data_IF_639715215780
#
_entry.id   IF_639715215780
#
_cell.length_a   1.000
_cell.length_b   1.000
_cell.length_c   1.000
_cell.angle_alpha   90.00
_cell.angle_beta   90.00
_cell.angle_gamma   90.00
#
_symmetry.space_group_name_H-M   'P 1'
#
loop_
_entity.id
_entity.type
_entity.pdbx_description
1 polymer ?
#
# COMPACT_ATOMS: atom_id res chain seq x y z
N UNK A 1 -9.44 10.63 -27.76
CA UNK A 1 -10.13 9.69 -28.56
C UNK A 1 -9.47 8.52 -27.81
N UNK A 2 -9.68 7.55 -26.98
CA UNK A 2 -8.77 6.96 -26.45
C UNK A 2 -7.44 5.87 -26.68
N UNK A 3 -7.83 5.93 -27.72
CA UNK A 3 -6.90 4.64 -28.94
C UNK A 3 -6.69 5.16 -30.22
N UNK A 4 -6.33 6.53 -30.09
CA UNK A 4 -6.02 6.89 -31.55
C UNK A 4 -4.27 6.54 -32.20
N UNK A 5 -4.50 6.35 -33.38
CA UNK A 5 -3.20 5.76 -33.68
C UNK A 5 -2.61 4.52 -33.84
N UNK A 6 -3.02 3.61 -33.01
CA UNK A 6 -2.68 2.18 -32.89
C UNK A 6 -3.44 1.55 -33.30
N UNK A 7 -2.03 0.10 -34.14
CA UNK A 7 -2.54 -1.36 -35.14
C UNK A 7 -3.62 -1.97 -35.02
N UNK A 8 -3.70 -1.92 -33.40
CA UNK A 8 -4.44 -3.04 -33.00
C UNK A 8 -5.87 -2.90 -32.46
N UNK A 9 -6.45 -1.39 -32.68
CA UNK A 9 -7.84 -1.23 -32.54
C UNK A 9 -8.46 -1.22 -30.40
N UNK A 10 -9.61 -1.53 -30.63
CA UNK A 10 -10.04 -1.83 -29.12
C UNK A 10 -10.01 -3.17 -28.84
N UNK A 11 -9.97 -4.65 -28.25
CA UNK A 11 -9.93 -5.87 -28.06
C UNK A 11 -9.69 -6.88 -27.11
N UNK A 12 -10.16 -7.89 -26.41
CA UNK A 12 -9.14 -8.59 -25.48
C UNK A 12 -8.41 -9.73 -26.60
N UNK A 13 -8.19 -9.66 -28.01
CA UNK A 13 -7.15 -10.59 -28.44
C UNK A 13 -6.56 -9.54 -29.28
N UNK A 14 -5.28 -9.71 -29.45
CA UNK A 14 -4.36 -8.93 -30.62
C UNK A 14 -3.90 -9.94 -31.52
N UNK A 15 -4.60 -9.56 -33.03
CA UNK A 15 -3.92 -10.16 -34.41
C UNK A 15 -2.83 -10.39 -34.65
N UNK A 16 -1.83 -9.80 -34.10
CA UNK A 16 -0.30 -9.49 -34.31
C UNK A 16 0.57 -9.58 -33.36
N UNK A 17 0.24 -10.11 -31.90
CA UNK A 17 0.89 -10.86 -30.68
C UNK A 17 -0.23 -11.55 -30.13
N UNK A 18 -0.60 -12.90 -30.25
CA UNK A 18 -1.28 -13.50 -29.61
C UNK A 18 -0.63 -14.47 -28.88
N UNK A 19 -0.56 -14.72 -27.72
CA UNK A 19 -1.67 -14.59 -26.55
C UNK A 19 -2.22 -13.24 -25.70
N UNK A 20 -1.54 -12.27 -26.52
CA UNK A 20 -1.63 -11.27 -25.07
C UNK A 20 -2.85 -9.91 -25.83
N UNK A 21 -3.61 -9.34 -24.85
CA UNK A 21 -4.81 -8.63 -25.50
C UNK A 21 -4.08 -7.27 -26.13
N UNK A 22 -5.13 -6.45 -26.84
CA UNK A 22 -4.39 -5.61 -27.50
C UNK A 22 -3.69 -4.20 -26.65
N UNK A 23 -2.88 -3.85 -26.97
CA UNK A 23 -2.03 -2.83 -26.26
C UNK A 23 -3.20 -1.60 -26.03
N UNK A 24 -4.06 -1.39 -26.18
CA UNK A 24 -5.38 -0.58 -26.18
C UNK A 24 -6.06 -0.79 -24.96
N UNK A 25 -6.39 -2.15 -24.61
CA UNK A 25 -7.33 -3.13 -23.68
C UNK A 25 -6.62 -2.81 -22.57
N UNK A 26 -5.34 -3.08 -22.25
CA UNK A 26 -4.02 -3.25 -21.71
C UNK A 26 -4.54 -1.72 -20.84
N UNK A 27 -4.11 -0.56 -21.51
CA UNK A 27 -3.82 0.70 -21.41
C UNK A 27 -5.33 0.71 -20.42
N UNK A 28 -6.48 0.60 -21.00
CA UNK A 28 -7.62 1.17 -20.33
C UNK A 28 -8.33 -0.05 -19.40
N UNK A 29 -8.20 -0.99 -19.61
CA UNK A 29 -8.84 -2.02 -18.79
C UNK A 29 -7.75 -2.86 -17.69
N UNK A 30 -6.59 -3.48 -18.42
CA UNK A 30 -5.81 -4.24 -17.12
C UNK A 30 -4.87 -3.27 -16.56
N UNK A 31 -4.24 -1.89 -16.89
CA UNK A 31 -3.73 -1.61 -16.04
C UNK A 31 -4.20 -0.77 -15.14
N UNK A 32 -5.07 0.31 -15.25
CA UNK A 32 -5.94 0.45 -13.95
C UNK A 32 -6.83 -0.54 -12.70
N UNK A 33 -7.21 -2.07 -13.23
CA UNK A 33 -7.41 -2.74 -12.77
C UNK A 33 -7.38 -2.95 -11.10
N UNK A 34 -5.37 -2.63 -10.50
CA UNK A 34 -5.55 -2.50 -9.28
C UNK A 34 -6.02 -1.81 -8.35
N UNK A 35 -6.24 -0.43 -8.96
CA UNK A 35 -6.46 0.65 -8.72
C UNK A 35 -7.90 0.67 -8.82
N UNK A 36 -8.92 0.15 -9.37
CA UNK A 36 -9.98 -0.09 -9.38
C UNK A 36 -10.52 -0.95 -7.95
N UNK A 37 -9.59 -2.24 -8.19
CA UNK A 37 -9.62 -3.34 -6.65
C UNK A 37 -9.53 -2.33 -5.48
N UNK A 38 -8.55 -1.98 -5.40
CA UNK A 38 -8.10 -0.92 -4.52
C UNK A 38 -9.41 0.16 -3.95
N UNK A 39 -10.02 0.89 -5.09
CA UNK A 39 -11.42 1.61 -4.39
C UNK A 39 -12.30 0.95 -4.18
N UNK A 40 -12.54 -0.30 -4.74
CA UNK A 40 -13.71 -1.17 -4.15
C UNK A 40 -13.38 -1.95 -2.63
N UNK A 41 -12.54 -2.30 -2.41
CA UNK A 41 -11.83 -2.85 -0.94
C UNK A 41 -12.33 -1.56 -0.04
N UNK A 42 -11.26 -0.44 -0.42
CA UNK A 42 -11.26 0.45 0.65
C UNK A 42 -13.14 1.21 1.47
N UNK A 43 -13.88 0.80 0.78
CA UNK A 43 -15.21 1.27 1.43
C UNK A 43 -15.73 0.19 2.07
N UNK A 44 -15.57 -1.59 1.74
CA UNK A 44 -15.77 -2.50 2.36
C UNK A 44 -15.10 -2.32 3.47
N UNK A 45 -13.75 -2.43 3.90
CA UNK A 45 -13.11 -2.40 4.97
C UNK A 45 -13.64 -1.30 5.69
N UNK A 46 -13.81 -0.16 4.93
CA UNK A 46 -14.44 0.86 6.53
C UNK A 46 -15.18 0.39 6.60
N UNK A 47 -16.52 0.18 6.14
CA UNK A 47 -17.72 -0.49 6.87
C UNK A 47 -17.54 -1.50 7.95
N UNK A 48 -16.58 -2.59 7.18
CA UNK A 48 -16.36 -3.76 8.49
C UNK A 48 -15.60 -3.14 9.41
N UNK A 49 -14.88 -2.44 9.56
CA UNK A 49 -14.11 -1.46 10.25
C UNK A 49 -14.98 -1.27 11.68
N UNK A 50 -15.75 0.00 11.02
CA UNK A 50 -16.78 0.79 11.83
C UNK A 50 -17.79 -0.34 12.66
N UNK A 51 -18.08 -1.79 11.74
CA UNK A 51 -19.09 -2.56 12.48
C UNK A 51 -18.25 -3.22 13.66
N UNK A 52 -17.19 -3.29 13.67
CA UNK A 52 -16.47 -4.53 14.89
C UNK A 52 -16.02 -3.22 15.75
N UNK A 53 -15.93 -1.94 15.38
CA UNK A 53 -15.61 -1.33 16.39
C UNK A 53 -16.38 -0.80 17.16
N UNK A 54 -17.98 -0.77 16.47
CA UNK A 54 -19.17 -0.99 17.26
C UNK A 54 -19.69 -2.08 18.33
N UNK A 55 -18.71 -2.92 18.05
CA UNK A 55 -19.18 -4.44 18.75
C UNK A 55 -18.08 -4.48 20.01
N UNK A 56 -16.75 -4.40 20.03
CA UNK A 56 -15.50 -4.13 20.79
C UNK A 56 -15.52 -2.75 21.25
N UNK A 57 -15.54 -1.62 21.70
CA UNK A 57 -15.70 -0.21 21.79
C UNK A 57 -15.02 -0.77 23.36
N UNK A 58 -14.22 -0.65 24.31
CA UNK A 58 -13.93 -0.69 25.38
C UNK A 58 -13.21 0.75 25.69
N UNK A 59 -13.70 1.27 26.15
CA UNK A 59 -13.73 3.02 26.73
C UNK A 59 -11.87 2.69 27.39
N UNK A 60 -11.63 2.20 28.30
CA UNK A 60 -10.22 1.80 29.33
C UNK A 60 -9.11 1.96 28.51
N UNK A 61 -9.03 1.64 27.01
CA UNK A 61 -7.57 1.25 26.50
C UNK A 61 -7.27 2.69 25.82
N UNK A 62 -8.14 3.47 25.85
CA UNK A 62 -7.56 4.66 24.42
C UNK A 62 -6.32 5.71 25.42
N UNK A 63 -6.32 5.73 27.05
CA UNK A 63 -5.21 6.34 27.29
C UNK A 63 -4.03 5.67 27.36
N UNK A 64 -3.74 4.37 27.30
CA UNK A 64 -2.38 3.62 27.35
C UNK A 64 -1.94 3.66 25.56
N UNK A 65 -2.09 4.81 25.10
CA UNK A 65 -1.35 4.97 23.91
C UNK A 65 -0.02 5.90 23.60
N UNK A 66 0.59 4.59 24.46
CA UNK A 66 1.98 5.46 23.99
C UNK A 66 2.70 5.49 22.67
N UNK A 67 2.73 7.01 23.04
CA UNK A 67 3.51 7.50 21.81
C UNK A 67 4.67 6.45 21.45
N UNK A 68 4.87 5.61 20.00
CA UNK A 68 6.20 4.74 20.15
C UNK A 68 7.07 5.70 19.79
N UNK A 69 8.32 5.62 20.32
CA UNK A 69 9.28 6.26 20.27
C UNK A 69 10.00 6.32 19.10
N UNK A 70 9.84 7.38 18.04
CA UNK A 70 10.11 7.07 16.57
C UNK A 70 11.85 7.58 16.59
N UNK A 71 12.22 5.95 15.51
CA UNK A 71 13.86 6.20 15.54
C UNK A 71 13.98 6.68 14.95
N UNK A 72 15.26 6.76 14.44
CA UNK A 72 15.72 7.62 13.06
C UNK A 72 15.76 6.62 11.90
N UNK A 73 16.19 5.37 11.97
CA UNK A 73 15.34 4.53 10.82
C UNK A 73 14.37 4.66 10.05
N UNK A 74 13.44 4.56 11.16
CA UNK A 74 11.97 4.46 10.92
C UNK A 74 11.93 5.66 10.03
N UNK A 75 12.22 6.87 10.57
CA UNK A 75 12.54 7.89 9.79
C UNK A 75 13.02 7.91 8.32
N UNK A 76 14.28 7.67 8.32
CA UNK A 76 14.95 7.08 6.87
C UNK A 76 14.44 6.58 6.15
N UNK A 77 13.68 5.28 6.59
CA UNK A 77 13.08 4.03 5.88
C UNK A 77 11.51 4.92 5.37
N UNK A 78 10.90 5.50 5.97
CA UNK A 78 9.46 6.33 5.44
C UNK A 78 9.67 7.07 4.77
N UNK A 79 11.20 8.38 4.53
CA UNK A 79 11.47 9.43 3.76
C UNK A 79 11.31 8.84 2.31
N UNK A 80 12.74 7.42 2.12
CA UNK A 80 12.48 6.95 1.10
C UNK A 80 11.71 6.07 0.51
N UNK A 81 10.22 5.73 1.19
CA UNK A 81 9.43 5.57 0.64
C UNK A 81 8.55 6.53 0.38
N UNK A 82 8.62 7.60 0.67
CA UNK A 82 7.64 8.63 -0.23
C UNK A 82 8.62 9.20 -1.90
N UNK A 83 9.75 9.22 -1.10
CA UNK A 83 10.44 9.68 -2.42
C UNK A 83 10.67 9.08 -3.42
N UNK A 84 10.03 7.85 -3.39
CA UNK A 84 10.23 6.55 -3.93
C UNK A 84 8.84 6.65 -5.19
N UNK A 85 7.70 6.28 -4.58
CA UNK A 85 6.18 7.32 -4.71
C UNK A 85 6.32 8.49 -5.98
N UNK A 86 7.10 9.38 -5.36
CA UNK A 86 7.45 10.54 -5.94
C UNK A 86 7.79 10.27 -7.51
N UNK A 87 9.12 9.76 -7.28
CA UNK A 87 9.89 9.18 -8.61
C UNK A 87 9.26 8.16 -8.82
N UNK A 88 7.80 7.62 -8.86
CA UNK A 88 6.93 6.47 -9.81
C UNK A 88 5.86 7.29 -10.49
N UNK A 89 5.61 8.71 -9.55
CA UNK A 89 4.90 9.45 -10.48
C UNK A 89 5.23 10.20 -11.15
N UNK A 90 6.53 10.77 -11.34
CA UNK A 90 7.15 11.28 -11.97
C UNK A 90 7.75 10.60 -13.47
N UNK A 91 8.00 9.31 -13.08
CA UNK A 91 8.40 8.13 -14.19
C UNK A 91 7.11 7.89 -15.18
N UNK A 92 6.01 8.01 -14.56
CA UNK A 92 4.62 7.69 -15.41
C UNK A 92 4.20 9.30 -16.25
N UNK A 93 4.46 10.21 -15.52
CA UNK A 93 4.12 11.61 -16.10
C UNK A 93 4.80 11.64 -17.29
N UNK A 94 6.46 10.93 -17.02
CA UNK A 94 7.23 11.12 -18.16
C UNK A 94 6.69 10.01 -19.18
N UNK A 95 6.23 8.64 -19.08
CA UNK A 95 6.09 8.36 -19.75
C UNK A 95 4.59 9.07 -20.64
N UNK A 96 3.56 9.39 -20.03
CA UNK A 96 2.49 10.46 -20.66
C UNK A 96 2.49 10.77 -21.50
N UNK A 97 4.06 11.87 -21.21
CA UNK A 97 3.99 13.02 -22.27
C UNK A 97 5.00 12.34 -23.15
N UNK A 98 6.00 11.43 -23.32
CA UNK A 98 6.50 10.57 -24.21
C UNK A 98 5.60 9.99 -25.26
N UNK A 99 4.21 9.60 -24.57
CA UNK A 99 3.36 8.89 -25.44
C UNK A 99 2.28 10.18 -26.15
N UNK A 100 2.13 10.78 -25.97
CA UNK A 100 1.44 11.80 -26.50
C UNK A 100 2.31 12.75 -27.54
N UNK A 101 3.30 13.08 -27.31
CA UNK A 101 4.46 13.52 -28.49
C UNK A 101 4.54 13.08 -29.73
N UNK A 102 4.05 11.54 -29.37
CA UNK A 102 3.88 10.28 -30.41
C UNK A 102 2.70 10.55 -31.18
N UNK A 103 1.69 11.17 -30.32
CA UNK A 103 -0.05 10.72 -30.96
C UNK A 103 -0.75 9.93 -30.54
N UNK A 104 -0.05 9.31 -29.83
CA UNK A 104 -0.65 7.40 -29.22
C UNK A 104 -2.01 7.95 -28.16
N UNK A 105 -2.99 7.15 -28.07
CA UNK A 105 -3.82 7.52 -27.11
C UNK A 105 -3.16 7.27 -26.27
N UNK A 106 -3.52 7.67 -24.67
CA UNK A 106 -3.00 7.28 -23.41
C UNK A 106 -3.86 6.88 -22.84
N UNK A 107 -4.77 6.13 -22.99
CA UNK A 107 -6.21 5.24 -22.41
C UNK A 107 -6.39 5.84 -21.09
N UNK A 108 -6.22 5.19 -20.12
CA UNK A 108 -6.08 5.14 -18.63
C UNK A 108 -5.31 5.06 -17.63
N UNK A 109 -4.18 5.35 -18.31
CA UNK A 109 -2.36 5.07 -18.02
C UNK A 109 -2.71 6.26 -16.74
N UNK A 110 -3.24 7.66 -16.83
CA UNK A 110 -2.70 8.47 -15.61
C UNK A 110 -3.97 8.24 -14.45
N UNK A 111 -4.99 7.10 -14.33
CA UNK A 111 -4.98 6.54 -13.27
C UNK A 111 -4.91 5.68 -12.37
N UNK A 112 -3.53 5.41 -12.96
CA UNK A 112 -2.33 4.76 -12.05
C UNK A 112 -1.91 5.65 -10.97
N UNK A 113 -1.81 7.03 -11.29
CA UNK A 113 -1.17 8.03 -10.29
C UNK A 113 -2.50 7.97 -8.85
N UNK A 114 -3.95 8.21 -9.80
CA UNK A 114 -4.86 7.96 -8.74
C UNK A 114 -4.40 7.03 -7.39
N UNK A 115 -4.01 5.57 -7.89
CA UNK A 115 -3.78 4.15 -7.49
C UNK A 115 -1.91 5.02 -6.39
N UNK A 116 -1.18 5.38 -6.72
CA UNK A 116 -0.01 6.09 -6.06
C UNK A 116 -0.56 7.07 -5.11
N UNK A 117 -1.03 7.95 -5.13
CA UNK A 117 -1.61 8.91 -4.10
C UNK A 117 -2.74 8.40 -3.05
N UNK A 118 -3.40 7.44 -3.96
CA UNK A 118 -3.97 6.45 -2.48
C UNK A 118 -3.29 5.74 -1.08
N UNK A 119 -2.28 5.42 -2.13
CA UNK A 119 -1.14 4.35 -1.16
C UNK A 119 -0.09 4.89 -0.08
N UNK A 120 0.10 6.25 -0.85
CA UNK A 120 0.62 7.18 -0.18
C UNK A 120 -0.38 8.27 1.14
N UNK A 121 -1.65 8.00 0.64
CA UNK A 121 -2.24 8.70 1.88
C UNK A 121 -2.55 7.91 3.09
N UNK A 122 -2.77 6.24 2.41
CA UNK A 122 -2.94 5.34 3.31
C UNK A 122 -2.04 5.36 4.24
N UNK A 123 -0.89 5.01 3.87
CA UNK A 123 0.51 5.22 4.28
C UNK A 123 1.23 6.16 5.57
N UNK A 124 0.73 7.28 5.20
CA UNK A 124 0.66 8.67 5.94
C UNK A 124 0.04 8.78 6.88
N UNK A 125 -1.27 8.50 6.29
CA UNK A 125 -2.70 8.69 7.22
C UNK A 125 -2.74 7.69 8.72
N UNK A 126 -1.59 5.97 8.03
CA UNK A 126 -2.02 5.24 8.83
C UNK A 126 -2.94 4.05 9.03
N UNK A 127 -4.00 4.34 7.44
CA UNK A 127 -5.02 4.20 7.53
C UNK A 127 -6.00 4.88 7.58
N UNK A 128 -5.84 6.23 7.97
CA UNK A 128 -6.39 6.90 8.74
C UNK A 128 -7.06 7.03 10.28
N UNK A 129 -5.76 6.93 11.27
CA UNK A 129 -5.58 6.63 12.61
C UNK A 129 -5.72 5.44 13.19
N UNK A 130 -5.89 4.43 12.50
CA UNK A 130 -6.15 2.99 12.80
C UNK A 130 -7.77 2.91 12.53
N UNK A 131 -8.63 3.91 11.68
CA UNK A 131 -9.89 3.61 11.57
C UNK A 131 -10.19 2.33 10.90
N UNK A 132 -9.33 2.13 9.53
CA UNK A 132 -9.56 1.04 8.74
C UNK A 132 -8.34 -0.32 8.80
N UNK A 133 -9.24 -1.16 9.33
CA UNK A 133 -8.35 -2.54 9.90
C UNK A 133 -8.29 -3.16 8.41
N UNK A 134 -6.89 -2.63 7.93
CA UNK A 134 -6.96 -3.90 6.90
C UNK A 134 -6.28 -3.02 5.69
N UNK A 135 -5.83 -1.66 5.99
CA UNK A 135 -5.38 -0.38 4.89
C UNK A 135 -3.94 -0.83 4.71
N UNK A 136 -3.20 -2.16 4.76
CA UNK A 136 -2.08 -2.20 4.39
C UNK A 136 -2.13 -3.32 3.33
N UNK A 137 -3.60 -4.14 3.60
CA UNK A 137 -4.14 -5.42 2.33
C UNK A 137 -4.40 -4.17 0.83
N UNK A 138 -4.89 -3.08 1.08
CA UNK A 138 -5.01 -2.44 -0.01
C UNK A 138 -3.85 -1.66 -0.54
N UNK A 139 -2.83 -1.44 0.38
CA UNK A 139 -1.65 -0.29 -0.02
C UNK A 139 -1.11 -1.80 -0.82
N UNK A 140 -1.17 -3.17 -0.45
CA UNK A 140 -0.23 -4.21 -1.06
C UNK A 140 -1.28 -4.96 -2.07
N UNK A 141 -2.52 -4.53 -2.40
CA UNK A 141 -3.02 -4.44 -3.86
C UNK A 141 -2.47 -3.98 -4.99
N UNK A 142 -2.24 -2.45 -4.77
CA UNK A 142 -2.01 -1.35 -5.01
C UNK A 142 -0.67 -1.36 -5.45
N UNK A 143 0.51 -2.35 -5.00
CA UNK A 143 2.14 -2.45 -5.05
C UNK A 143 2.23 -3.97 -6.03
N UNK A 144 1.64 -4.41 -5.63
CA UNK A 144 1.52 -6.12 -6.53
C UNK A 144 1.17 -5.99 -7.52
N UNK A 145 -0.31 -5.00 -7.67
CA UNK A 145 -1.07 -5.13 -9.15
C UNK A 145 0.10 -4.19 -9.68
N UNK A 146 0.29 -2.97 -9.33
CA UNK A 146 1.31 -2.23 -10.36
C UNK A 146 2.56 -3.06 -10.56
N UNK A 147 3.20 -4.11 -10.05
CA UNK A 147 4.37 -4.67 -10.47
C UNK A 147 3.82 -5.52 -11.51
N UNK A 148 2.78 -6.35 -11.08
CA UNK A 148 2.27 -7.43 -12.05
C UNK A 148 1.92 -6.66 -13.85
N UNK A 149 1.01 -5.61 -13.66
CA UNK A 149 0.39 -4.96 -14.86
C UNK A 149 1.72 -4.25 -15.67
N UNK A 150 2.39 -3.54 -14.88
CA UNK A 150 3.83 -3.26 -15.72
C UNK A 150 4.73 -4.39 -16.20
N UNK A 151 4.82 -5.59 -15.18
CA UNK A 151 5.38 -6.39 -16.09
C UNK A 151 4.46 -7.35 -17.27
N UNK A 152 3.35 -6.93 -17.21
CA UNK A 152 2.33 -7.64 -18.44
C UNK A 152 2.67 -6.01 -19.48
N UNK A 153 2.81 -4.98 -19.13
CA UNK A 153 3.08 -4.14 -20.12
C UNK A 153 4.93 -4.24 -20.97
N UNK A 154 5.53 -4.38 -19.77
CA UNK A 154 6.91 -4.44 -20.74
C UNK A 154 6.86 -5.83 -21.82
N UNK A 155 6.34 -7.20 -21.55
CA UNK A 155 5.46 -8.52 -22.03
C UNK A 155 4.90 -8.26 -23.31
N UNK A 156 4.32 -7.68 -23.35
CA UNK A 156 3.20 -6.49 -24.42
C UNK A 156 3.89 -5.94 -25.24
N UNK A 157 5.09 -4.93 -24.88
CA UNK A 157 5.75 -4.06 -25.90
C UNK A 157 6.87 -5.01 -26.58
N UNK A 158 7.55 -5.37 -25.46
CA UNK A 158 8.78 -6.93 -26.14
C UNK A 158 7.92 -7.56 -27.21
N UNK A 159 6.81 -7.84 -27.20
CA UNK A 159 5.86 -8.86 -28.15
C UNK A 159 5.32 -8.14 -29.86
N UNK A 160 5.13 -6.82 -29.19
CA UNK A 160 5.06 -6.25 -30.42
C UNK A 160 6.19 -5.84 -31.56
N UNK A 161 7.35 -6.20 -30.79
CA UNK A 161 8.94 -6.57 -31.64
C UNK A 161 9.36 -4.74 -32.21
N UNK A 162 10.67 -4.96 -32.43
CA UNK A 162 11.41 -3.83 -32.48
C UNK A 162 11.33 -3.29 -33.70
N UNK A 163 10.23 -3.48 -34.52
CA UNK A 163 9.88 -2.77 -36.01
C UNK A 163 9.18 -1.87 -35.67
N UNK A 164 8.31 -2.11 -34.81
CA UNK A 164 6.94 -0.97 -34.55
C UNK A 164 7.42 0.38 -34.68
N UNK A 165 8.77 0.84 -34.17
CA UNK A 165 8.41 2.44 -33.83
C UNK A 165 9.84 2.47 -34.26
N UNK A 166 11.36 1.86 -34.84
CA UNK A 166 12.39 2.26 -35.05
C UNK A 166 12.71 3.61 -35.96
N UNK A 167 13.43 4.31 -35.64
CA UNK A 167 13.56 5.92 -35.78
C UNK A 167 12.82 7.17 -35.26
N UNK A 168 11.66 6.54 -34.49
CA UNK A 168 10.65 7.68 -33.34
C UNK A 168 11.81 8.41 -32.42
N UNK A 169 11.01 9.19 -31.85
CA UNK A 169 11.83 10.43 -30.90
C UNK A 169 11.82 9.23 -29.62
N UNK A 170 10.93 8.19 -29.51
CA UNK A 170 10.65 7.58 -28.55
C UNK A 170 10.42 5.74 -28.64
N UNK A 171 11.75 4.94 -29.08
CA UNK A 171 11.69 3.67 -29.69
C UNK A 171 11.12 2.46 -28.26
N UNK A 172 10.47 1.61 -28.97
CA UNK A 172 9.92 0.57 -27.99
C UNK A 172 11.17 0.06 -27.09
N UNK A 173 12.39 0.08 -27.04
CA UNK A 173 13.23 -0.12 -26.35
C UNK A 173 13.30 0.55 -24.83
N UNK A 174 13.25 2.01 -25.01
CA UNK A 174 13.51 3.05 -24.22
C UNK A 174 12.26 2.52 -23.42
N UNK A 175 11.17 2.50 -24.07
CA UNK A 175 9.78 2.44 -23.19
C UNK A 175 9.74 1.40 -22.46
N UNK A 176 10.48 0.37 -22.48
CA UNK A 176 10.67 -1.17 -21.92
C UNK A 176 11.71 -0.53 -20.99
N UNK A 177 12.47 -0.25 -20.95
CA UNK A 177 12.81 0.24 -19.72
C UNK A 177 12.51 1.04 -18.82
N UNK A 178 12.10 1.97 -19.46
CA UNK A 178 11.29 2.74 -18.57
C UNK A 178 10.03 2.28 -17.62
N UNK A 179 9.61 1.55 -18.18
CA UNK A 179 7.93 0.81 -17.36
C UNK A 179 9.00 -0.33 -16.51
N UNK A 180 10.08 -1.11 -16.81
CA UNK A 180 10.46 -2.22 -15.84
C UNK A 180 11.38 -1.08 -14.95
N UNK A 181 11.89 -0.05 -14.73
CA UNK A 181 12.08 0.72 -13.71
C UNK A 181 10.98 1.04 -12.98
N UNK A 182 9.86 0.85 -13.66
CA UNK A 182 8.51 1.27 -12.65
C UNK A 182 8.49 0.04 -12.18
N UNK A 183 8.27 -0.71 -12.56
CA UNK A 183 8.07 -2.26 -11.82
C UNK A 183 9.05 -2.52 -10.70
N UNK A 184 10.53 -2.06 -11.46
CA UNK A 184 10.97 -2.39 -9.79
C UNK A 184 10.86 -1.45 -8.38
N UNK A 185 10.54 -0.46 -9.00
CA UNK A 185 9.92 1.19 -8.17
C UNK A 185 8.88 0.25 -7.25
N UNK A 186 7.70 0.10 -7.63
CA UNK A 186 6.65 -0.56 -7.09
C UNK A 186 6.95 -1.76 -6.21
N UNK A 187 8.18 -2.70 -6.80
CA UNK A 187 8.63 -3.96 -6.03
C UNK A 187 9.44 -3.39 -4.71
N UNK A 188 10.18 -2.91 -4.69
CA UNK A 188 11.02 -1.66 -3.64
C UNK A 188 9.69 -1.23 -2.37
N UNK A 189 9.00 -0.38 -2.92
CA UNK A 189 7.91 0.22 -2.10
C UNK A 189 7.33 -0.68 -1.66
N UNK A 190 6.65 -1.76 -1.84
CA UNK A 190 6.01 -3.19 -1.50
C UNK A 190 6.86 -3.85 -0.72
N UNK A 191 8.29 -3.80 -0.45
CA UNK A 191 9.13 -4.73 0.27
C UNK A 191 9.40 -3.79 1.51
N UNK A 192 9.13 -2.39 1.21
CA UNK A 192 9.32 -1.51 2.16
C UNK A 192 7.99 -1.26 3.30
N UNK A 193 7.30 -1.53 2.75
CA UNK A 193 5.57 -1.46 3.20
C UNK A 193 5.56 -2.05 4.67
N UNK A 194 6.05 -3.47 3.67
CA UNK A 194 5.94 -5.12 4.39
C UNK A 194 6.97 -4.97 5.61
N UNK A 195 8.27 -4.47 5.62
CA UNK A 195 9.18 -4.04 6.61
C UNK A 195 8.41 -2.85 7.70
N UNK A 196 8.25 -2.45 7.00
CA UNK A 196 7.65 -1.61 8.31
C UNK A 196 6.49 -1.50 9.37
N UNK A 197 5.59 -2.63 8.11
CA UNK A 197 4.30 -3.66 8.70
C UNK A 197 4.90 -4.34 10.17
N UNK A 198 6.13 -5.33 9.53
CA UNK A 198 6.76 -6.56 10.59
C UNK A 198 7.44 -5.40 11.81
N UNK A 199 8.31 -4.54 11.44
CA UNK A 199 8.41 -3.56 12.34
C UNK A 199 7.54 -3.02 13.57
N UNK A 200 6.62 -2.73 12.74
CA UNK A 200 5.33 -1.75 14.05
C UNK A 200 4.80 -3.72 14.53
N UNK A 201 4.41 -4.67 13.83
CA UNK A 201 3.89 -5.82 14.69
C UNK A 201 4.94 -5.80 15.55
N UNK A 202 6.41 -6.37 15.48
CA UNK A 202 7.07 -6.33 16.61
C UNK A 202 7.19 -5.84 17.52
N UNK A 203 7.22 -3.91 17.54
CA UNK A 203 7.41 -3.31 18.51
C UNK A 203 6.03 -3.49 19.58
N UNK A 204 4.45 -4.12 19.05
CA UNK A 204 3.03 -4.31 19.69
C UNK A 204 3.47 -5.25 20.39
N UNK A 205 4.12 -6.07 19.74
CA UNK A 205 4.34 -7.54 20.88
C UNK A 205 5.37 -7.31 22.07
N UNK A 206 6.48 -6.51 22.02
CA UNK A 206 7.22 -6.12 22.25
C UNK A 206 6.86 -5.64 23.85
N UNK A 207 5.94 -4.19 23.20
CA UNK A 207 5.62 -3.46 24.38
C UNK A 207 4.32 -4.12 25.63
N UNK A 208 4.10 -5.23 25.09
CA UNK A 208 2.76 -5.99 25.67
C UNK A 208 3.75 -6.50 26.57
N UNK A 209 4.83 -7.09 26.34
CA UNK A 209 5.57 -8.46 27.38
C UNK A 209 6.35 -7.32 28.52
N UNK A 210 6.51 -6.19 28.50
CA UNK A 210 6.79 -5.61 29.42
C UNK A 210 5.70 -4.67 30.34
N UNK A 211 4.71 -4.94 29.91
CA UNK A 211 3.50 -4.68 30.55
C UNK A 211 2.51 -5.85 31.82
N UNK A 212 2.97 -6.58 31.66
CA UNK A 212 3.22 -7.69 32.78
C UNK A 212 3.43 -7.52 33.83
N UNK A 213 3.14 -6.97 34.73
CA UNK A 213 3.47 -6.66 36.23
C UNK A 213 3.83 -8.54 36.26
N UNK A 214 4.80 -8.79 36.86
CA UNK A 214 5.42 -10.11 37.89
C UNK A 214 4.77 -10.31 39.42
N UNK A 215 3.09 -10.18 38.96
CA UNK A 215 2.16 -10.82 39.64
C UNK A 215 2.71 -12.51 40.00
N UNK A 216 2.98 -12.40 41.05
CA UNK A 216 3.40 -13.88 41.94
C UNK A 216 4.10 -14.01 42.79
N UNK A 217 4.33 -12.74 43.97
CA UNK A 217 5.21 -13.35 45.46
C UNK A 217 4.54 -12.40 46.25
N UNK A 218 3.05 -13.29 46.53
CA UNK A 218 2.25 -12.94 47.84
C UNK A 218 3.31 -12.66 48.99
N UNK A 219 3.77 -11.16 49.60
CA UNK A 219 4.33 -11.60 51.27
C UNK A 219 3.18 -12.44 51.99
N UNK A 220 3.59 -13.40 52.35
CA UNK A 220 3.37 -14.78 53.59
C UNK A 220 2.69 -13.77 54.91
N UNK A 221 1.38 -14.28 54.78
CA UNK A 221 0.58 -13.78 56.21
C UNK A 221 0.93 -14.15 56.98
N UNK A 222 1.87 -13.27 57.99
CA UNK A 222 2.02 -13.58 59.19
C UNK A 222 0.98 -13.42 60.07
N UNK A 223 0.33 -14.85 60.74
CA UNK A 223 -0.25 -14.77 61.82
C UNK A 223 0.56 -14.59 63.10
N UNK A 224 0.21 -13.25 63.76
CA UNK A 224 0.62 -12.50 65.08
C UNK A 224 -0.73 -13.07 65.51
N UNK A 225 -1.09 -13.46 66.77
CA UNK A 225 -2.31 -13.16 67.44
C UNK A 225 -1.91 -11.69 68.73
N UNK A 226 -2.67 -11.00 68.25
CA UNK A 226 -2.03 -10.06 69.69
C UNK A 226 -3.88 -9.48 70.16
N UNK A 227 -3.63 -10.13 71.50
CA UNK A 227 -4.95 -10.26 72.19
C UNK A 227 -5.02 -8.35 72.45
N UNK A 228 -6.41 -8.04 72.77
CA UNK A 228 -6.93 -7.45 74.15
C UNK A 228 -7.59 -6.33 74.26
N UNK A 229 -8.50 -5.89 74.73
CA UNK A 229 -9.21 -4.57 74.73
C UNK A 229 -8.98 -3.83 75.03
N UNK A 230 -9.98 -2.97 74.94
CA UNK A 230 -10.83 -1.63 75.71
C UNK A 230 -12.02 -0.67 75.08
N UNK A 231 -13.31 -0.23 75.70
CA UNK A 231 -14.43 -0.94 75.61
C UNK A 231 -15.21 0.63 75.57
N UNK A 232 -16.45 1.08 75.28
CA UNK A 232 -17.47 1.43 74.73
C UNK A 232 -17.59 2.91 74.92
N UNK A 233 -18.29 3.40 73.91
CA UNK A 233 -18.83 5.13 73.51
C UNK A 233 -19.93 5.53 74.54
N UNK A 234 -19.40 6.23 75.09
CA UNK A 234 -20.43 7.12 76.10
C UNK A 234 -20.97 8.48 75.48
N UNK A 235 -21.93 8.78 75.44
CA UNK A 235 -23.42 9.43 74.42
C UNK A 235 -22.21 11.02 74.47
#
# INVERSE_FOLDING_TARGET
MLCTNRPEGFGPHSKISSPIPTSCFVDTILIPLPVWVALLLLPILLVLSIHHRKQNFNPSTTYLRTKPRRTWAFNTVSALYYILIVCNILMQVLEIVRLELLRFGIGLLPFTIVGLMMGALLHWSKGARGRIRGWQTVNAVVWIGGVVMSAVQVVGLTKEGINGRKGSKYPISDQVIDVAVMAGVYAVVGILELVLGLLRASRRAGGARENTPQSGMSPVMETSEFVGKYPPTVK
#
